data_IF_178800861428
#
_entry.id   IF_178800861428
#
_cell.length_a   1.000
_cell.length_b   1.000
_cell.length_c   1.000
_cell.angle_alpha   90.00
_cell.angle_beta   90.00
_cell.angle_gamma   90.00
#
_symmetry.space_group_name_H-M   'P 1'
#
loop_
_entity.id
_entity.type
_entity.pdbx_description
1 polymer ?
#
# COMPACT_ATOMS: atom_id res chain seq x y z
N UNK A 1 -7.62 -1.30 -15.01
CA UNK A 1 -7.78 -0.04 -15.13
C UNK A 1 -9.61 -0.08 -15.41
N UNK A 2 -10.11 -0.71 -16.02
CA UNK A 2 -12.03 -0.78 -16.20
C UNK A 2 -12.32 -1.83 -15.06
N UNK A 3 -11.46 -2.70 -14.50
CA UNK A 3 -12.12 -3.55 -13.49
C UNK A 3 -12.50 -2.95 -12.04
N UNK A 4 -11.65 -1.78 -11.85
CA UNK A 4 -11.65 -1.59 -10.45
C UNK A 4 -13.13 -0.39 -10.37
N UNK A 5 -14.02 -0.25 -11.13
CA UNK A 5 -14.58 0.83 -11.06
C UNK A 5 -16.22 0.06 -11.08
N UNK A 6 -16.37 -1.43 -10.69
CA UNK A 6 -18.09 -2.13 -10.75
C UNK A 6 -18.22 -2.52 -9.51
N UNK A 7 -17.59 -1.77 -8.14
CA UNK A 7 -18.45 -2.17 -7.36
C UNK A 7 -18.20 -0.94 -5.92
N UNK A 8 -18.88 -0.63 -5.20
CA UNK A 8 -19.53 0.22 -3.90
C UNK A 8 -17.94 0.89 -3.50
N UNK A 9 -16.61 0.17 -3.54
CA UNK A 9 -15.22 1.01 -3.19
C UNK A 9 -14.95 1.07 -4.04
N UNK A 10 -14.85 0.98 -5.49
CA UNK A 10 -14.50 1.38 -6.82
C UNK A 10 -14.94 2.82 -6.85
N UNK A 11 -16.42 2.99 -7.25
CA UNK A 11 -17.07 4.73 -7.17
C UNK A 11 -16.12 5.39 -5.88
N UNK A 12 -16.52 4.98 -4.89
CA UNK A 12 -15.72 5.89 -3.33
C UNK A 12 -14.04 6.11 -4.36
N UNK A 13 -13.71 5.45 -4.51
CA UNK A 13 -12.37 5.73 -4.64
C UNK A 13 -11.70 6.61 -5.81
N UNK A 14 -12.65 6.30 -6.94
CA UNK A 14 -13.07 7.43 -7.70
C UNK A 14 -13.35 8.77 -7.84
N UNK A 15 -14.32 8.92 -7.01
CA UNK A 15 -14.96 9.92 -6.44
C UNK A 15 -13.47 10.44 -5.16
N UNK A 16 -13.24 9.86 -4.77
CA UNK A 16 -12.03 10.40 -3.95
C UNK A 16 -10.88 10.99 -4.73
N UNK A 17 -10.21 10.46 -5.23
CA UNK A 17 -9.16 10.30 -6.17
C UNK A 17 -9.31 11.76 -7.32
N UNK A 18 -10.66 11.80 -8.01
CA UNK A 18 -11.03 12.79 -8.79
C UNK A 18 -11.85 14.14 -8.86
N UNK A 19 -12.44 13.74 -7.74
CA UNK A 19 -13.90 14.67 -7.37
C UNK A 19 -13.43 14.96 -5.84
N UNK A 20 -12.96 15.18 -4.78
CA UNK A 20 -12.47 15.74 -3.52
C UNK A 20 -12.57 16.81 -3.56
N UNK A 21 -12.30 17.58 -4.58
CA UNK A 21 -12.61 19.49 -4.93
C UNK A 21 -14.13 19.78 -5.12
N UNK A 22 -15.09 18.26 -4.80
CA UNK A 22 -16.68 18.67 -5.12
C UNK A 22 -17.10 18.44 -3.62
N UNK A 23 -16.13 17.61 -2.41
CA UNK A 23 -16.82 17.31 -1.63
C UNK A 23 -17.03 18.93 -0.23
N UNK A 24 -18.06 18.43 0.24
CA UNK A 24 -18.20 19.89 1.22
C UNK A 24 -16.97 19.42 2.60
N UNK A 25 -16.76 20.89 3.31
CA UNK A 25 -15.67 20.86 3.63
C UNK A 25 -15.68 20.09 5.03
N UNK A 26 -16.87 19.70 5.81
CA UNK A 26 -16.70 18.56 6.75
C UNK A 26 -16.40 17.27 6.09
N UNK A 27 -16.70 17.14 5.03
CA UNK A 27 -16.76 15.04 3.97
C UNK A 27 -14.74 15.80 4.25
N UNK A 28 -14.55 16.69 3.13
CA UNK A 28 -12.76 17.05 3.21
C UNK A 28 -12.15 16.85 4.56
N UNK A 29 -12.84 17.27 5.49
CA UNK A 29 -11.97 17.20 7.02
C UNK A 29 -11.50 15.91 7.23
N UNK A 30 -12.45 14.81 7.25
CA UNK A 30 -12.92 13.60 7.62
C UNK A 30 -12.14 12.58 6.74
N UNK A 31 -12.08 12.64 5.44
CA UNK A 31 -11.70 12.20 4.11
C UNK A 31 -9.73 12.40 4.70
N UNK A 32 -9.19 13.44 4.61
CA UNK A 32 -7.87 14.43 5.32
C UNK A 32 -7.33 13.32 6.85
N UNK A 33 -8.22 13.40 7.80
CA UNK A 33 -8.35 12.52 8.69
C UNK A 33 -8.04 11.37 8.47
N UNK A 34 -8.38 10.49 7.53
CA UNK A 34 -8.06 9.50 7.34
C UNK A 34 -6.93 8.95 6.68
N UNK A 35 -6.93 10.24 5.26
CA UNK A 35 -5.53 9.88 4.86
C UNK A 35 -4.48 10.30 5.72
N UNK A 36 -4.47 10.91 6.37
CA UNK A 36 -3.20 10.94 7.18
C UNK A 36 -2.77 10.12 8.45
N UNK A 37 -4.26 9.66 8.79
CA UNK A 37 -4.13 8.19 9.48
C UNK A 37 -3.33 6.73 8.81
N UNK A 38 -3.31 6.64 7.32
CA UNK A 38 -3.42 5.96 6.69
C UNK A 38 -1.78 6.35 6.24
N UNK A 39 -1.29 8.01 6.15
CA UNK A 39 0.22 7.99 5.60
C UNK A 39 1.00 7.79 7.28
N UNK A 40 0.33 7.78 8.14
CA UNK A 40 0.95 7.38 9.61
C UNK A 40 1.21 6.30 9.57
N UNK A 41 0.52 5.24 9.53
CA UNK A 41 0.70 4.08 9.63
C UNK A 41 1.71 3.19 8.69
N UNK A 42 2.11 3.79 7.43
CA UNK A 42 2.80 3.48 6.21
C UNK A 42 4.41 4.13 6.59
N UNK A 43 4.43 5.26 7.76
CA UNK A 43 5.37 5.94 7.42
C UNK A 43 5.81 5.28 8.88
N UNK A 44 5.23 4.92 10.16
CA UNK A 44 5.74 4.12 10.80
C UNK A 44 6.62 3.07 10.31
N UNK A 45 5.41 1.89 9.49
CA UNK A 45 6.07 0.43 8.91
C UNK A 45 7.80 0.76 8.11
N UNK A 46 7.83 1.70 7.50
CA UNK A 46 8.68 2.22 7.22
C UNK A 46 9.93 2.56 8.35
N UNK A 47 9.99 3.68 9.17
CA UNK A 47 10.66 3.42 9.83
C UNK A 47 11.31 2.72 10.90
N UNK A 48 10.14 2.04 11.17
CA UNK A 48 10.38 0.84 11.83
C UNK A 48 11.68 -0.32 11.02
N UNK A 49 11.50 -0.41 9.88
CA UNK A 49 12.27 -1.18 8.79
C UNK A 49 13.70 0.02 8.70
N UNK A 50 13.86 0.75 8.49
CA UNK A 50 14.64 1.47 8.66
C UNK A 50 15.79 1.51 10.14
N UNK A 51 15.11 1.52 11.34
CA UNK A 51 15.54 1.66 12.35
C UNK A 51 16.52 0.21 12.74
N UNK A 52 15.14 -0.82 12.49
CA UNK A 52 15.67 -2.47 12.11
C UNK A 52 17.39 -2.67 11.30
N UNK A 53 17.45 -1.87 10.66
CA UNK A 53 18.57 -2.12 9.06
C UNK A 53 17.66 -2.97 8.53
N UNK A 54 16.64 -2.87 8.45
CA UNK A 54 16.09 -4.09 6.84
C UNK A 54 16.45 -3.27 5.73
N UNK A 55 16.35 -1.91 5.81
CA UNK A 55 16.59 -1.36 4.96
C UNK A 55 17.57 -0.05 5.22
N UNK A 56 17.95 0.68 4.15
CA UNK A 56 18.74 1.99 4.19
C UNK A 56 18.25 3.39 3.84
N UNK A 57 18.61 4.48 4.26
CA UNK A 57 18.18 5.54 4.09
C UNK A 57 16.93 6.58 4.31
N UNK A 58 16.28 7.50 3.67
CA UNK A 58 15.28 8.59 4.29
C UNK A 58 14.11 7.78 4.30
N UNK A 59 13.44 7.18 5.30
CA UNK A 59 12.08 6.66 5.57
C UNK A 59 11.13 7.26 4.62
N UNK A 60 10.84 8.40 4.53
CA UNK A 60 9.81 9.53 4.04
C UNK A 60 9.86 9.16 2.74
N UNK A 61 11.14 9.25 2.23
CA UNK A 61 11.52 9.17 0.42
C UNK A 61 11.06 7.40 -0.10
N UNK A 62 11.38 6.62 0.69
CA UNK A 62 11.55 4.98 0.74
C UNK A 62 10.08 4.65 0.68
N UNK A 63 8.59 5.39 1.67
CA UNK A 63 8.09 5.37 1.56
C UNK A 63 6.79 5.43 0.34
N UNK A 64 7.29 6.97 -0.09
CA UNK A 64 6.66 7.50 -1.58
C UNK A 64 7.24 6.52 -2.62
N UNK A 65 8.11 6.00 -2.90
CA UNK A 65 8.83 5.52 -3.88
C UNK A 65 7.56 3.80 -3.91
N UNK A 66 7.95 3.18 -2.46
CA UNK A 66 6.66 1.50 -2.57
C UNK A 66 5.46 2.16 -2.47
N UNK A 67 5.00 3.31 -2.47
CA UNK A 67 3.12 3.71 -2.43
C UNK A 67 3.56 3.59 -4.02
N UNK A 68 4.15 5.01 -4.67
CA UNK A 68 4.22 4.87 -5.91
C UNK A 68 4.22 3.80 -6.62
N UNK A 69 5.41 2.97 -6.63
CA UNK A 69 5.38 1.57 -7.34
C UNK A 69 3.97 0.69 -7.34
N UNK A 70 3.02 0.98 -6.30
CA UNK A 70 2.03 0.01 -5.59
C UNK A 70 1.30 0.51 -6.49
N UNK A 71 0.67 2.09 -6.45
CA UNK A 71 -0.22 2.71 -7.18
C UNK A 71 -0.08 2.66 -8.76
N UNK A 72 0.85 2.04 -9.43
CA UNK A 72 0.92 1.94 -10.63
C UNK A 72 0.74 0.93 -10.89
N UNK A 73 0.93 -0.01 -10.33
CA UNK A 73 0.68 -1.76 -10.59
C UNK A 73 -0.77 -2.04 -11.35
N UNK A 74 -1.40 -1.18 -10.89
CA UNK A 74 -2.92 -1.79 -11.52
C UNK A 74 -2.84 -1.42 -13.07
N UNK A 75 -1.77 -0.58 -13.65
CA UNK A 75 -2.02 0.12 -14.61
C UNK A 75 -0.85 -1.37 -15.81
N UNK A 76 -0.14 -2.25 -15.35
CA UNK A 76 0.82 -2.62 -16.37
C UNK A 76 0.60 -4.58 -15.50
N UNK A 77 0.39 -4.88 -14.23
CA UNK A 77 0.41 -6.13 -13.35
C UNK A 77 -0.96 -7.07 -14.23
N UNK A 78 -0.90 -7.98 -14.45
CA UNK A 78 -1.95 -8.73 -14.72
C UNK A 78 -1.84 -10.16 -14.20
N UNK A 79 -3.20 -10.80 -13.02
CA UNK A 79 -3.28 -11.57 -12.14
C UNK A 79 -3.16 -12.69 -13.62
N UNK A 80 -3.05 -13.48 -14.61
CA UNK A 80 -3.18 -14.47 -15.42
C UNK A 80 -1.86 -14.14 -16.13
N UNK A 81 -1.06 -13.35 -15.47
CA UNK A 81 0.54 -13.08 -16.76
C UNK A 81 1.37 -14.19 -16.24
N UNK A 82 2.83 -13.58 -16.16
CA UNK A 82 4.17 -14.80 -15.57
C UNK A 82 3.97 -14.55 -14.35
N UNK A 83 3.30 -14.10 -13.32
CA UNK A 83 3.27 -14.00 -11.92
C UNK A 83 1.55 -13.93 -11.85
N UNK A 84 1.35 -14.91 -10.46
CA UNK A 84 0.08 -15.12 -9.84
C UNK A 84 0.21 -13.41 -8.84
N UNK A 85 -0.86 -13.24 -8.23
CA UNK A 85 -0.96 -12.51 -7.09
C UNK A 85 -0.13 -12.75 -5.81
N UNK A 86 -0.23 -13.60 -5.02
CA UNK A 86 0.81 -13.66 -4.48
C UNK A 86 2.21 -13.86 -4.52
N UNK A 87 2.90 -14.37 -5.75
CA UNK A 87 4.38 -14.29 -6.03
C UNK A 87 4.23 -12.86 -6.59
N UNK A 88 3.76 -11.86 -7.19
CA UNK A 88 3.57 -10.50 -7.19
C UNK A 88 4.59 -10.03 -6.06
N UNK A 89 3.13 -10.07 -5.36
CA UNK A 89 3.46 -9.61 -3.67
C UNK A 89 5.20 -9.78 -2.98
N UNK A 90 5.56 -11.05 -3.01
CA UNK A 90 6.96 -12.08 -2.35
C UNK A 90 7.76 -10.81 -3.85
N UNK A 91 7.70 -10.88 -4.93
CA UNK A 91 8.46 -10.05 -5.40
C UNK A 91 8.56 -8.92 -5.20
N UNK A 92 7.50 -8.33 -5.34
CA UNK A 92 7.81 -6.61 -4.75
C UNK A 92 8.07 -6.25 -3.37
N UNK A 93 7.94 -7.58 -2.01
CA UNK A 93 8.43 -7.26 -0.57
C UNK A 93 10.12 -7.76 -1.18
N UNK A 94 10.53 -8.17 -1.95
CA UNK A 94 12.21 -8.55 -2.00
C UNK A 94 12.73 -7.31 -2.40
N UNK A 95 11.92 -6.78 -3.73
CA UNK A 95 12.60 -5.52 -4.18
C UNK A 95 12.40 -4.52 -3.34
N UNK A 96 11.27 -4.25 -2.19
CA UNK A 96 11.31 -3.06 -1.15
C UNK A 96 12.37 -3.42 -0.26
N UNK A 97 12.65 -4.75 0.27
CA UNK A 97 12.78 -5.05 1.78
C UNK A 97 14.29 -6.43 1.08
N UNK A 98 15.59 -6.00 -0.04
CA UNK A 98 16.61 -6.50 -0.13
C UNK A 98 16.89 -7.63 0.77
N UNK A 99 17.24 -7.20 2.11
CA UNK A 99 17.20 -8.03 3.06
C UNK A 99 16.65 -9.11 3.81
N UNK A 100 14.88 -8.60 3.85
CA UNK A 100 14.01 -9.42 4.09
C UNK A 100 14.62 -10.80 4.05
N UNK A 101 14.54 -11.71 5.37
CA UNK A 101 14.89 -13.01 5.56
C UNK A 101 13.45 -13.94 4.99
N UNK A 102 14.19 -14.92 4.75
CA UNK A 102 12.90 -15.82 3.27
C UNK A 102 11.90 -16.55 4.53
N UNK A 103 10.53 -16.65 4.05
CA UNK A 103 9.67 -16.83 4.46
C UNK A 103 9.04 -15.86 5.57
N UNK A 104 8.97 -14.62 5.98
CA UNK A 104 9.53 -13.83 6.64
C UNK A 104 7.82 -13.39 6.00
N UNK A 105 6.64 -12.51 6.49
CA UNK A 105 5.64 -11.46 5.40
C UNK A 105 4.77 -12.43 4.57
N UNK A 106 4.86 -13.92 4.50
CA UNK A 106 3.88 -14.53 3.43
C UNK A 106 2.94 -13.77 3.52
N UNK A 107 2.27 -13.89 2.46
CA UNK A 107 0.71 -12.97 2.03
C UNK A 107 -0.60 -14.55 1.97
N UNK A 108 -1.47 -14.50 2.21
CA UNK A 108 -2.29 -13.77 3.33
C UNK A 108 -1.10 -13.88 4.80
N UNK A 109 -0.91 -12.95 5.61
CA UNK A 109 -0.74 -12.83 6.85
C UNK A 109 -1.50 -13.71 7.87
N UNK A 110 -1.42 -15.46 8.09
CA UNK A 110 -1.40 -15.91 9.04
C UNK A 110 -2.52 -15.65 9.76
N UNK A 111 -3.62 -15.64 10.21
CA UNK A 111 -4.87 -15.00 11.41
C UNK A 111 -4.26 -15.12 12.45
N UNK A 112 -3.12 -15.25 12.95
CA UNK A 112 -2.82 -15.51 14.06
C UNK A 112 -1.26 -14.80 14.47
N UNK A 113 -1.18 -13.69 15.06
CA UNK A 113 -1.58 -13.41 16.38
C UNK A 113 -1.99 -12.50 16.86
N UNK A 114 -3.64 -11.39 16.96
CA UNK A 114 -4.07 -11.08 17.81
C UNK A 114 -4.04 -11.36 18.90
N UNK A 115 -3.12 -11.73 19.68
CA UNK A 115 -3.28 -12.22 21.24
C UNK A 115 -2.00 -12.23 21.98
N UNK A 116 -1.82 -10.86 22.48
CA UNK A 116 -1.38 -10.49 23.71
C UNK A 116 -1.08 -9.30 23.94
#
# INVERSE_FOLDING_TARGET
MWSMLHGAGGDAMNALVYEWRSLSAPSQSAVKALSDRYEAMWQSVVSDAVNAGLIKGDARVIKRCVLGAMNLTGQWYKPGGRLAPAEFIDAMLLAALPTLPSGVGTWPVDAVSRGA
#
